data_IF_192365329260
#
_entry.id   IF_192365329260
#
_cell.length_a   1.000
_cell.length_b   1.000
_cell.length_c   1.000
_cell.angle_alpha   90.00
_cell.angle_beta   90.00
_cell.angle_gamma   90.00
#
_symmetry.space_group_name_H-M   'P 1'
#
loop_
_entity.id
_entity.type
_entity.pdbx_description
1 polymer ?
#
# COMPACT_ATOMS: atom_id res chain seq x y z
N UNK A 1 -18.43 -10.84 10.79
CA UNK A 1 -18.04 -10.90 9.63
C UNK A 1 -15.97 -10.65 10.31
N UNK A 2 -15.27 -11.30 9.79
CA UNK A 2 -13.61 -11.08 9.62
C UNK A 2 -13.34 -10.29 8.19
N UNK A 3 -12.64 -9.10 8.72
CA UNK A 3 -12.08 -8.41 7.95
C UNK A 3 -9.61 -9.04 7.74
N UNK A 4 -9.40 -9.15 6.47
CA UNK A 4 -7.98 -9.37 6.21
C UNK A 4 -7.20 -7.93 5.90
N UNK A 5 -6.14 -7.84 6.75
CA UNK A 5 -5.13 -6.90 5.93
C UNK A 5 -3.83 -7.41 5.43
N UNK A 6 -3.49 -6.76 4.29
CA UNK A 6 -2.40 -7.33 3.53
C UNK A 6 -1.39 -6.38 3.41
N UNK A 7 -0.03 -7.02 3.22
CA UNK A 7 0.84 -5.59 3.29
C UNK A 7 1.88 -7.21 2.77
N UNK A 8 2.21 -5.90 1.13
CA UNK A 8 3.36 -6.88 0.40
C UNK A 8 4.92 -5.81 0.24
N UNK A 9 5.64 -6.09 0.84
CA UNK A 9 6.76 -5.78 1.41
C UNK A 9 7.80 -6.28 0.49
N UNK A 10 8.71 -5.71 0.34
CA UNK A 10 9.92 -5.76 -0.56
C UNK A 10 10.86 -4.67 -1.20
N UNK A 11 12.38 -5.26 -1.78
CA UNK A 11 12.69 -3.86 -2.11
C UNK A 11 12.39 -3.45 -3.27
N UNK A 12 13.34 -2.27 -4.30
CA UNK A 12 12.82 -2.16 -5.33
C UNK A 12 12.85 -3.23 -6.35
N UNK A 13 12.16 -2.73 -7.65
CA UNK A 13 12.27 -4.12 -8.75
C UNK A 13 11.55 -5.38 -8.09
N UNK A 14 11.05 -5.67 -6.64
CA UNK A 14 11.09 -7.06 -6.36
C UNK A 14 10.16 -7.41 -6.77
N UNK A 15 9.04 -7.19 -7.62
CA UNK A 15 8.29 -7.13 -8.09
C UNK A 15 6.58 -7.30 -7.16
N UNK A 16 6.57 -6.51 -6.05
CA UNK A 16 5.70 -5.85 -5.69
C UNK A 16 4.42 -5.57 -6.78
N UNK A 17 4.59 -5.33 -7.45
CA UNK A 17 2.98 -4.91 -8.47
C UNK A 17 2.52 -6.26 -8.92
N UNK A 18 2.94 -6.98 -8.89
CA UNK A 18 3.32 -8.45 -9.91
C UNK A 18 2.30 -9.36 -8.73
N UNK A 19 3.16 -8.92 -7.75
CA UNK A 19 2.67 -9.92 -6.15
C UNK A 19 1.47 -9.86 -6.23
N UNK A 20 1.05 -7.96 -6.33
CA UNK A 20 -0.26 -7.39 -5.42
C UNK A 20 -1.51 -8.26 -6.89
N UNK A 21 -1.02 -8.11 -7.98
CA UNK A 21 -2.18 -8.31 -8.58
C UNK A 21 -2.15 -9.72 -9.03
N UNK A 22 -1.25 -11.00 -8.38
CA UNK A 22 -1.55 -12.43 -8.13
C UNK A 22 -2.67 -12.01 -6.99
N UNK A 23 -2.34 -11.66 -6.16
CA UNK A 23 -3.01 -12.04 -4.92
C UNK A 23 -4.22 -11.51 -4.75
N UNK A 24 -4.88 -10.55 -6.06
CA UNK A 24 -6.05 -9.41 -6.24
C UNK A 24 -6.85 -10.81 -7.05
N UNK A 25 -6.40 -11.18 -8.23
CA UNK A 25 -6.78 -12.22 -9.44
C UNK A 25 -6.87 -13.65 -8.21
N UNK A 26 -5.98 -14.31 -6.97
CA UNK A 26 -6.47 -15.16 -6.18
C UNK A 26 -7.43 -14.98 -5.36
N UNK A 27 -7.96 -14.15 -4.69
CA UNK A 27 -8.95 -13.76 -3.86
C UNK A 27 -10.44 -13.23 -4.91
N UNK A 28 -10.15 -12.48 -5.65
CA UNK A 28 -11.42 -13.09 -6.90
C UNK A 28 -11.99 -14.26 -7.04
N UNK A 29 -11.01 -14.94 -7.35
CA UNK A 29 -11.21 -16.74 -7.87
C UNK A 29 -12.11 -17.47 -6.73
N UNK A 30 -11.95 -16.95 -5.70
CA UNK A 30 -12.15 -17.53 -4.00
C UNK A 30 -13.33 -16.83 -4.06
N UNK A 31 -13.80 -15.45 -4.83
CA UNK A 31 -15.18 -15.11 -4.18
C UNK A 31 -15.02 -13.68 -3.35
N UNK A 32 -13.82 -13.34 -3.18
CA UNK A 32 -13.82 -12.35 -2.63
C UNK A 32 -13.39 -11.17 -3.40
N UNK A 33 -14.90 -9.98 -3.64
CA UNK A 33 -15.12 -8.98 -4.00
C UNK A 33 -15.06 -7.15 -3.39
N UNK A 34 -15.27 -7.42 -1.97
CA UNK A 34 -15.33 -6.08 -1.61
C UNK A 34 -13.92 -5.87 -1.05
N UNK A 35 -12.21 -5.48 -2.01
CA UNK A 35 -11.54 -5.13 -1.33
C UNK A 35 -11.24 -3.65 -1.32
N UNK A 36 -10.68 -3.34 -0.86
CA UNK A 36 -9.49 -1.60 -0.52
C UNK A 36 -8.53 -1.97 -1.05
N UNK A 37 -8.08 -0.96 -1.58
CA UNK A 37 -6.56 -0.90 -1.97
C UNK A 37 -5.79 0.45 -1.87
N UNK A 38 -4.73 0.63 -0.92
CA UNK A 38 -4.02 1.12 -0.36
C UNK A 38 -2.61 1.25 -1.16
N UNK A 39 -1.97 2.79 -1.33
CA UNK A 39 -0.54 3.21 -1.69
C UNK A 39 0.33 3.64 -0.96
N UNK A 40 1.79 3.31 -0.06
CA UNK A 40 2.68 4.11 0.81
C UNK A 40 3.79 4.41 -0.35
N UNK A 41 4.20 5.34 -0.25
CA UNK A 41 4.22 6.80 0.38
C UNK A 41 2.73 7.51 -0.29
N UNK A 42 1.61 7.86 0.37
CA UNK A 42 0.10 8.25 -0.07
C UNK A 42 -1.10 7.52 0.93
N UNK A 43 -1.91 7.50 0.13
CA UNK A 43 -3.66 6.64 0.60
C UNK A 43 -3.70 8.06 1.72
N UNK A 44 -3.38 8.95 2.10
CA UNK A 44 -4.04 10.27 2.81
C UNK A 44 -3.48 11.34 2.26
N UNK A 45 -4.28 12.54 2.27
CA UNK A 45 -3.80 14.07 1.43
C UNK A 45 -2.43 14.49 2.65
N UNK A 46 -2.47 14.23 3.38
CA UNK A 46 -0.68 14.59 4.10
C UNK A 46 0.01 13.19 3.37
N UNK A 47 0.13 12.10 3.50
CA UNK A 47 0.98 11.54 2.64
C UNK A 47 1.09 11.95 1.52
N UNK A 48 0.28 12.26 0.57
CA UNK A 48 0.61 12.53 -0.60
C UNK A 48 1.27 13.47 -0.69
N UNK A 49 1.30 14.70 0.26
CA UNK A 49 2.43 16.20 0.16
C UNK A 49 3.39 15.31 0.83
N UNK A 50 3.44 14.53 1.80
CA UNK A 50 4.77 13.80 2.30
C UNK A 50 5.17 13.17 1.29
N UNK A 51 4.84 12.47 -0.01
CA UNK A 51 5.65 12.11 -0.91
C UNK A 51 6.50 12.83 -2.13
N UNK A 52 6.32 13.94 -1.98
CA UNK A 52 6.68 15.13 -2.98
C UNK A 52 8.20 14.85 -2.08
N UNK A 53 9.44 15.12 -3.43
CA UNK A 53 10.68 14.67 -3.27
C UNK A 53 11.10 16.60 -2.54
N UNK A 54 11.80 16.59 -1.40
CA UNK A 54 12.07 17.95 -0.56
C UNK A 54 10.60 18.51 0.34
N UNK A 55 9.83 17.53 0.85
CA UNK A 55 8.97 17.17 1.66
C UNK A 55 9.84 17.17 3.04
N UNK A 56 10.70 17.97 3.48
CA UNK A 56 11.57 17.87 5.07
C UNK A 56 10.50 18.44 5.89
N UNK A 57 9.72 17.54 6.65
CA UNK A 57 9.71 18.15 7.99
C UNK A 57 11.17 17.93 9.06
N UNK A 58 11.00 19.13 9.51
CA UNK A 58 12.22 18.76 10.75
C UNK A 58 11.09 17.95 11.60
N UNK A 59 11.43 16.68 12.02
CA UNK A 59 11.02 15.77 13.36
C UNK A 59 11.95 16.64 14.43
N UNK A 60 11.01 17.66 15.50
CA UNK A 60 11.53 17.86 16.79
C UNK A 60 11.49 16.43 17.54
N UNK A 61 12.58 16.20 17.21
CA UNK A 61 12.29 14.70 18.56
C UNK A 61 12.74 15.77 19.76
N UNK A 62 11.63 15.76 20.62
CA UNK A 62 12.09 15.98 21.80
C UNK A 62 13.21 14.97 22.68
#
# INVERSE_FOLDING_TARGET
>A
MRSNYIVIEGLEGAGKTTARECVVETLKQLGVSDMVFTREPGGTILAEKLRRPGAGYSVHRR
#
